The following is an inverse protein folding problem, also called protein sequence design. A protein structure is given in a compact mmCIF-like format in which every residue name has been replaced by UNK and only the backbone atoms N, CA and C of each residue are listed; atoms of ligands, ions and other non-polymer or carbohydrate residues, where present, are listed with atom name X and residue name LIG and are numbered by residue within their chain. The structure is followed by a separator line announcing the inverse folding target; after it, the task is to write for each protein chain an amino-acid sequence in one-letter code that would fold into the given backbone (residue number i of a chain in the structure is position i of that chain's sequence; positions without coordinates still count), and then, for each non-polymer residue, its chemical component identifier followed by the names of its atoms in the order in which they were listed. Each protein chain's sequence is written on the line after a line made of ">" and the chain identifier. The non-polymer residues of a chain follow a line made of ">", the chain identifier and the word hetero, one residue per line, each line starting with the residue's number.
data_IF_171836331174
#
_entry.id   IF_171836331174
#
_cell.length_a   1.000
_cell.length_b   1.000
_cell.length_c   1.000
_cell.angle_alpha   90.00
_cell.angle_beta   90.00
_cell.angle_gamma   90.00
#
_symmetry.space_group_name_H-M   'P 1'
#
loop_
_entity.id
_entity.type
_entity.pdbx_description
1 polymer ?
#
# COMPACT_ATOMS: atom_id res chain seq x y z
N UNK A 1 -86.37 -20.36 -29.73
CA UNK A 1 -84.69 -20.27 -29.54
C UNK A 1 -84.72 -18.75 -29.64
N UNK A 2 -83.79 -18.25 -28.40
CA UNK A 2 -83.68 -16.85 -27.92
C UNK A 2 -82.19 -16.51 -28.97
N UNK A 3 -81.86 -15.76 -29.92
CA UNK A 3 -80.06 -15.41 -30.52
C UNK A 3 -79.56 -15.42 -28.91
N UNK A 4 -78.48 -15.80 -29.17
CA UNK A 4 -77.04 -15.69 -28.09
C UNK A 4 -76.81 -14.87 -28.93
N UNK A 5 -76.58 -13.48 -27.89
CA UNK A 5 -75.46 -12.39 -28.32
C UNK A 5 -74.53 -12.84 -27.92
N UNK A 6 -73.33 -12.81 -28.94
CA UNK A 6 -71.96 -13.09 -28.79
C UNK A 6 -71.53 -11.51 -28.70
N UNK A 7 -71.28 -10.94 -27.61
CA UNK A 7 -70.51 -9.76 -27.68
C UNK A 7 -68.90 -9.91 -26.75
N UNK A 8 -67.98 -9.36 -27.24
CA UNK A 8 -66.60 -9.10 -27.20
C UNK A 8 -66.47 -8.02 -26.25
N UNK A 9 -65.96 -7.83 -25.38
CA UNK A 9 -65.68 -7.37 -24.09
C UNK A 9 -64.11 -6.61 -24.18
N UNK A 10 -64.32 -5.77 -24.09
CA UNK A 10 -62.38 -4.83 -24.27
C UNK A 10 -62.81 -3.62 -22.69
N UNK A 11 -62.05 -4.32 -21.98
CA UNK A 11 -62.44 -3.52 -20.56
C UNK A 11 -60.24 -2.43 -21.07
N UNK A 12 -60.11 -1.07 -20.39
CA UNK A 12 -59.43 -0.52 -20.37
C UNK A 12 -59.44 -0.02 -19.22
N UNK A 13 -58.16 -0.55 -18.66
CA UNK A 13 -58.16 0.50 -17.61
C UNK A 13 -56.83 1.56 -17.23
N UNK A 14 -57.39 2.68 -16.87
CA UNK A 14 -56.19 3.91 -16.58
C UNK A 14 -56.15 4.25 -15.51
N UNK A 15 -54.91 3.92 -14.36
CA UNK A 15 -54.65 4.40 -13.11
C UNK A 15 -53.26 5.08 -12.84
N UNK A 16 -54.15 6.18 -12.32
CA UNK A 16 -53.07 7.22 -11.59
C UNK A 16 -53.31 7.19 -9.80
N UNK A 17 -51.74 6.48 -9.31
CA UNK A 17 -51.39 6.31 -8.11
C UNK A 17 -50.48 7.33 -7.66
N UNK A 18 -50.45 8.16 -6.62
CA UNK A 18 -49.52 8.57 -6.14
C UNK A 18 -49.47 9.04 -4.45
N UNK A 19 -48.19 8.67 -3.62
CA UNK A 19 -48.93 8.48 -2.16
C UNK A 19 -47.62 9.31 -1.76
N UNK A 20 -47.51 10.32 -0.52
CA UNK A 20 -46.63 10.23 0.77
C UNK A 20 -46.90 9.42 1.46
N UNK A 21 -45.58 8.93 1.69
CA UNK A 21 -45.36 8.09 3.12
C UNK A 21 -44.18 8.94 3.91
N UNK A 22 -44.24 9.20 5.31
CA UNK A 22 -43.37 10.01 6.18
C UNK A 22 -43.25 8.31 7.18
N UNK A 23 -41.93 8.09 7.76
CA UNK A 23 -41.32 6.84 8.53
C UNK A 23 -40.29 7.66 9.23
N UNK A 24 -41.36 7.09 10.70
CA UNK A 24 -40.05 8.10 11.72
C UNK A 24 -39.82 6.85 12.65
N UNK A 25 -39.13 6.54 12.85
CA UNK A 25 -38.43 5.33 14.19
C UNK A 25 -38.59 6.27 15.15
N UNK A 26 -39.43 5.90 16.09
CA UNK A 26 -39.74 6.14 17.62
C UNK A 26 -38.63 6.06 18.34
N UNK A 27 -38.86 4.17 18.02
CA UNK A 27 -37.86 3.59 19.28
C UNK A 27 -37.41 2.48 18.35
N UNK A 28 -35.96 2.04 18.55
CA UNK A 28 -35.43 1.34 17.82
C UNK A 28 -33.96 1.00 18.50
N UNK A 29 -33.49 -0.55 19.17
CA UNK A 29 -32.27 -1.00 19.83
C UNK A 29 -31.27 -0.81 18.94
N UNK A 30 -31.63 -1.04 17.39
CA UNK A 30 -30.44 -1.35 16.86
C UNK A 30 -29.91 0.07 16.27
N UNK A 31 -30.97 1.03 16.27
CA UNK A 31 -30.41 2.70 15.95
C UNK A 31 -29.74 3.20 16.72
N UNK A 32 -30.06 2.96 18.38
CA UNK A 32 -29.19 2.92 19.39
C UNK A 32 -27.90 2.99 19.38
N UNK A 33 -27.33 1.39 18.99
CA UNK A 33 -26.55 0.80 19.15
C UNK A 33 -26.03 1.13 17.67
N UNK A 34 -26.10 1.67 16.54
CA UNK A 34 -25.89 1.80 15.29
C UNK A 34 -25.24 3.28 15.65
N UNK A 35 -25.96 4.46 16.28
CA UNK A 35 -25.45 5.63 16.30
C UNK A 35 -23.98 5.17 17.17
N UNK A 36 -23.68 4.45 18.45
CA UNK A 36 -22.89 4.25 19.17
C UNK A 36 -21.71 3.52 18.48
N UNK A 37 -22.10 2.70 17.22
CA UNK A 37 -20.76 2.28 16.46
C UNK A 37 -19.93 2.95 15.62
N UNK A 38 -21.05 4.13 15.32
CA UNK A 38 -20.88 5.29 14.15
C UNK A 38 -19.63 6.00 14.80
N UNK A 39 -19.44 6.28 16.34
CA UNK A 39 -18.42 7.02 15.93
C UNK A 39 -16.69 6.12 15.93
N UNK A 40 -16.96 4.80 16.61
CA UNK A 40 -15.82 3.99 16.63
C UNK A 40 -15.61 3.63 14.93
N UNK A 41 -16.65 3.38 13.94
CA UNK A 41 -16.21 3.10 12.50
C UNK A 41 -15.62 4.25 12.39
N UNK A 42 -15.80 5.58 12.47
CA UNK A 42 -15.23 7.09 12.38
C UNK A 42 -13.49 6.52 12.67
N UNK A 43 -13.73 6.64 13.87
CA UNK A 43 -12.17 6.43 14.65
C UNK A 43 -11.31 5.31 13.88
N UNK A 44 -12.16 4.36 13.70
CA UNK A 44 -11.05 3.36 13.01
C UNK A 44 -10.65 3.14 11.58
N UNK A 45 -11.48 4.28 10.97
CA UNK A 45 -11.19 4.52 9.67
C UNK A 45 -10.09 5.69 9.32
N UNK A 46 -10.30 6.96 10.67
CA UNK A 46 -8.89 7.91 11.17
C UNK A 46 -7.85 7.31 11.08
N UNK A 47 -7.65 5.66 12.03
CA UNK A 47 -6.67 4.94 12.70
C UNK A 47 -6.08 4.39 11.09
N UNK A 48 -6.82 3.98 10.27
CA UNK A 48 -6.41 3.14 9.36
C UNK A 48 -5.83 4.36 8.18
N UNK A 49 -6.55 5.37 7.70
CA UNK A 49 -6.13 6.55 6.95
C UNK A 49 -4.82 6.54 7.72
N UNK A 50 -4.56 7.43 8.83
CA UNK A 50 -3.14 7.28 9.25
C UNK A 50 -2.11 6.62 9.13
N UNK A 51 -1.99 5.29 9.19
CA UNK A 51 -1.71 4.06 9.20
C UNK A 51 -1.02 4.04 7.43
N UNK A 52 -2.30 4.40 6.68
CA UNK A 52 -1.75 4.12 5.11
C UNK A 52 -0.64 5.26 5.01
N UNK A 53 -0.96 6.89 5.60
CA UNK A 53 -0.30 8.25 5.26
C UNK A 53 1.11 7.09 5.46
N UNK A 54 2.09 6.96 7.13
CA UNK A 54 2.84 6.46 7.45
C UNK A 54 3.05 5.53 6.13
N UNK A 55 2.63 4.24 6.04
CA UNK A 55 3.11 3.42 4.92
C UNK A 55 3.76 4.09 3.75
N UNK A 56 2.94 5.25 3.24
CA UNK A 56 2.94 5.55 2.13
C UNK A 56 4.68 6.58 2.29
N UNK A 57 4.61 6.85 3.19
CA UNK A 57 5.92 7.78 3.77
C UNK A 57 7.44 6.76 3.47
N UNK A 58 7.16 5.15 4.13
CA UNK A 58 7.82 4.25 4.47
C UNK A 58 8.55 3.62 2.58
N UNK A 59 7.26 3.79 2.12
CA UNK A 59 7.23 3.20 0.60
C UNK A 59 7.78 4.12 -0.15
N UNK A 60 7.71 5.22 0.22
CA UNK A 60 8.64 6.40 -0.87
C UNK A 60 9.94 6.80 -0.72
N UNK A 61 10.37 6.29 0.81
CA UNK A 61 11.00 7.06 1.19
C UNK A 61 12.40 5.28 0.51
N UNK A 62 11.79 3.93 1.03
CA UNK A 62 12.16 2.64 0.32
C UNK A 62 12.73 2.90 -1.08
N UNK A 63 11.68 3.40 -1.84
CA UNK A 63 11.71 3.60 -3.39
C UNK A 63 12.80 4.55 -4.03
N UNK A 64 13.26 5.89 -3.21
CA UNK A 64 14.21 7.05 -3.51
C UNK A 64 15.58 6.36 -3.16
N UNK A 65 15.40 5.15 -1.95
CA UNK A 65 16.88 4.48 -1.06
C UNK A 65 17.08 3.82 -2.19
N UNK A 66 16.16 2.93 -2.90
CA UNK A 66 16.14 1.50 -3.83
C UNK A 66 17.39 2.56 -5.03
N UNK A 67 16.47 3.66 -5.71
CA UNK A 67 17.53 4.04 -6.73
C UNK A 67 18.65 4.81 -6.11
N UNK A 68 18.92 5.48 -5.60
CA UNK A 68 20.17 5.76 -4.98
C UNK A 68 21.32 4.91 -4.81
N UNK A 69 20.91 3.47 -4.18
CA UNK A 69 21.55 2.14 -3.99
C UNK A 69 21.68 1.72 -5.62
N UNK A 70 20.78 1.77 -6.44
CA UNK A 70 20.98 1.56 -7.84
C UNK A 70 22.59 2.33 -8.32
N UNK A 71 22.13 3.63 -8.37
CA UNK A 71 22.95 4.72 -8.97
C UNK A 71 24.63 4.49 -8.49
N UNK A 72 24.66 4.10 -6.81
CA UNK A 72 26.06 3.85 -6.36
C UNK A 72 26.67 2.81 -7.01
N UNK A 73 25.65 1.49 -7.17
CA UNK A 73 26.21 0.42 -7.62
C UNK A 73 26.29 0.29 -9.10
N UNK A 74 25.81 0.89 -10.04
CA UNK A 74 26.49 1.45 -11.36
C UNK A 74 27.27 1.91 -11.54
N UNK A 75 27.26 3.30 -10.57
CA UNK A 75 28.77 4.07 -10.38
C UNK A 75 30.12 3.25 -9.79
N UNK A 76 30.01 2.43 -9.09
CA UNK A 76 30.81 1.39 -8.70
C UNK A 76 31.42 0.43 -10.09
N UNK A 77 30.55 0.07 -10.31
CA UNK A 77 30.51 -1.38 -10.94
C UNK A 77 31.29 -0.48 -12.75
N UNK A 78 30.48 0.97 -13.27
CA UNK A 78 31.29 1.49 -14.01
C UNK A 78 32.98 1.71 -13.88
N UNK A 79 33.30 2.33 -12.97
CA UNK A 79 34.59 3.00 -12.25
C UNK A 79 35.51 1.21 -12.21
N UNK A 80 34.84 -0.08 -11.61
CA UNK A 80 35.60 -1.18 -11.42
C UNK A 80 36.09 -1.56 -12.91
N UNK A 81 34.86 -1.09 -13.81
CA UNK A 81 35.07 -2.42 -15.40
C UNK A 81 36.12 -1.01 -16.18
N UNK A 82 36.16 0.18 -15.88
CA UNK A 82 37.23 1.32 -16.46
C UNK A 82 38.51 1.09 -15.66
N UNK A 83 38.69 0.44 -14.43
CA UNK A 83 40.15 0.13 -13.99
C UNK A 83 40.35 -1.14 -14.47
N UNK A 84 39.73 -2.03 -14.43
CA UNK A 84 39.75 -3.66 -15.38
C UNK A 84 40.52 -2.97 -16.91
N UNK A 85 39.51 -2.56 -17.56
CA UNK A 85 39.89 -1.72 -18.91
C UNK A 85 41.33 -1.48 -19.34
N UNK A 86 41.91 -0.28 -18.26
CA UNK A 86 43.20 0.44 -18.46
C UNK A 86 44.52 -1.21 -17.91
N UNK A 87 43.81 -2.05 -17.37
CA UNK A 87 44.24 -3.03 -16.64
C UNK A 87 44.80 -4.05 -17.84
N UNK A 88 44.03 -4.53 -18.52
CA UNK A 88 44.21 -5.35 -19.72
C UNK A 88 44.40 -4.54 -20.65
N UNK A 89 44.64 -3.48 -20.69
CA UNK A 89 45.75 -2.79 -21.84
C UNK A 89 46.74 -2.67 -21.57
N UNK A 90 46.97 -2.68 -20.20
CA UNK A 90 48.91 -2.83 -19.85
C UNK A 90 49.18 -4.25 -19.40
N UNK A 91 48.51 -5.20 -19.34
CA UNK A 91 48.90 -6.64 -19.76
C UNK A 91 49.04 -7.32 -21.13
N UNK A 92 48.09 -6.89 -22.03
CA UNK A 92 48.46 -6.57 -23.73
C UNK A 92 50.09 -5.67 -24.03
N UNK A 93 50.15 -4.62 -23.12
CA UNK A 93 51.61 -4.39 -23.71
C UNK A 93 52.65 -4.73 -22.93
N UNK A 94 52.44 -5.75 -21.69
CA UNK A 94 53.78 -6.48 -21.11
C UNK A 94 53.86 -7.67 -21.52
N UNK A 95 52.67 -7.88 -22.46
CA UNK A 95 52.74 -9.49 -23.03
C UNK A 95 53.81 -9.31 -24.29
N UNK A 96 53.21 -8.48 -24.68
CA UNK A 96 53.97 -7.86 -25.80
C UNK A 96 55.64 -7.75 -26.06
N UNK A 97 56.00 -7.48 -24.66
CA UNK A 97 57.70 -7.16 -24.94
C UNK A 97 58.16 -8.48 -23.79
N UNK A 98 57.04 -9.59 -23.29
CA UNK A 98 57.73 -10.72 -22.99
C UNK A 98 57.85 -10.70 -21.37
N UNK A 99 57.24 -9.88 -20.65
CA UNK A 99 57.19 -9.46 -19.62
C UNK A 99 55.73 -10.58 -18.62
N UNK A 100 55.04 -10.97 -19.12
CA UNK A 100 53.73 -11.32 -18.63
C UNK A 100 53.70 -12.87 -19.34
N UNK A 101 52.74 -13.67 -19.00
CA UNK A 101 52.47 -14.74 -19.79
C UNK A 101 51.04 -14.38 -20.63
N UNK A 102 50.40 -14.99 -21.95
CA UNK A 102 49.53 -14.83 -22.44
C UNK A 102 48.29 -15.19 -21.07
N UNK A 103 48.66 -16.22 -20.48
CA UNK A 103 47.30 -16.81 -19.65
C UNK A 103 46.46 -14.91 -18.40
N UNK A 104 47.92 -14.00 -18.47
CA UNK A 104 47.32 -12.94 -17.40
C UNK A 104 46.51 -12.37 -18.54
N UNK A 105 46.96 -11.68 -19.64
CA UNK A 105 46.07 -10.90 -20.70
C UNK A 105 44.78 -11.86 -21.11
N UNK A 106 44.71 -13.19 -21.11
CA UNK A 106 43.41 -14.14 -20.81
C UNK A 106 42.68 -13.74 -20.12
N UNK A 107 43.35 -14.01 -18.57
CA UNK A 107 42.29 -13.54 -17.23
C UNK A 107 42.00 -12.00 -17.20
N UNK A 108 42.60 -11.33 -17.51
CA UNK A 108 42.25 -9.91 -18.06
C UNK A 108 41.43 -10.05 -18.95
N UNK A 109 40.82 -10.66 -19.74
CA UNK A 109 40.00 -10.00 -20.76
C UNK A 109 38.71 -10.71 -20.58
N UNK A 110 38.92 -12.36 -19.83
CA UNK A 110 37.67 -12.78 -19.20
C UNK A 110 37.12 -11.27 -18.04
N UNK A 111 38.17 -10.88 -17.43
CA UNK A 111 37.31 -10.18 -15.93
C UNK A 111 36.70 -8.80 -16.39
N UNK A 112 37.16 -8.31 -17.80
CA UNK A 112 36.85 -7.22 -18.66
C UNK A 112 35.51 -7.95 -19.36
N UNK A 113 35.27 -8.67 -19.56
CA UNK A 113 34.12 -9.19 -20.38
C UNK A 113 32.75 -9.56 -19.62
N UNK A 114 32.78 -9.69 -18.49
CA UNK A 114 32.54 -10.05 -17.13
C UNK A 114 31.69 -8.59 -16.57
N UNK A 115 32.85 -7.37 -16.76
CA UNK A 115 32.88 -6.34 -15.62
C UNK A 115 31.06 -5.49 -17.13
N UNK A 116 31.99 -5.83 -18.56
CA UNK A 116 30.98 -5.50 -19.22
C UNK A 116 29.11 -5.58 -19.05
N UNK A 117 29.10 -7.19 -18.70
CA UNK A 117 28.35 -7.60 -18.62
C UNK A 117 27.35 -7.57 -17.25
N UNK A 118 28.02 -7.34 -16.12
CA UNK A 118 27.62 -6.65 -14.85
C UNK A 118 27.37 -4.90 -14.97
N UNK A 119 27.76 -3.93 -15.70
CA UNK A 119 27.22 -2.91 -16.01
C UNK A 119 25.96 -2.83 -16.82
N UNK A 120 25.73 -3.73 -17.96
CA UNK A 120 24.47 -4.32 -18.46
C UNK A 120 23.29 -3.64 -17.18
N UNK A 121 23.91 -5.20 -16.47
CA UNK A 121 22.97 -5.68 -15.38
C UNK A 121 22.82 -4.14 -14.62
N UNK A 122 23.73 -3.54 -14.05
CA UNK A 122 23.42 -2.32 -13.23
C UNK A 122 22.62 -1.38 -13.70
N UNK A 123 22.63 -0.97 -15.11
CA UNK A 123 21.71 -0.03 -15.84
C UNK A 123 20.56 -0.59 -15.88
N UNK A 124 20.21 -1.68 -16.02
CA UNK A 124 18.98 -2.29 -16.09
C UNK A 124 18.27 -2.06 -14.84
N UNK A 125 19.04 -2.53 -13.36
CA UNK A 125 18.17 -2.50 -12.21
C UNK A 125 18.02 -0.70 -11.90
N UNK A 126 18.81 0.20 -12.46
CA UNK A 126 18.52 1.28 -11.80
C UNK A 126 17.75 2.31 -12.99
N UNK A 127 17.13 1.57 -13.71
CA UNK A 127 15.80 2.00 -14.81
C UNK A 127 15.03 1.28 -14.25
N UNK A 128 14.75 0.21 -13.52
CA UNK A 128 13.69 -0.63 -12.80
C UNK A 128 13.17 -0.10 -11.58
N UNK A 129 14.27 0.34 -10.89
CA UNK A 129 14.38 1.04 -9.46
C UNK A 129 13.28 2.77 -9.79
N UNK A 130 14.00 3.46 -10.61
CA UNK A 130 13.35 4.49 -11.17
C UNK A 130 11.89 4.37 -11.87
N UNK A 131 11.56 2.94 -12.65
CA UNK A 131 10.12 2.82 -12.57
C UNK A 131 9.49 2.42 -11.88
N UNK A 132 9.79 2.07 -10.45
CA UNK A 132 9.26 1.61 -9.03
C UNK A 132 8.93 3.07 -8.23
N UNK A 133 10.52 4.14 -8.17
CA UNK A 133 9.88 5.26 -7.97
C UNK A 133 8.95 6.17 -8.48
N UNK A 134 8.68 6.05 -9.94
CA UNK A 134 7.69 6.64 -10.60
C UNK A 134 6.28 6.17 -10.45
N UNK A 135 5.78 4.05 -10.07
CA UNK A 135 4.79 4.17 -10.02
C UNK A 135 4.27 5.03 -8.83
N UNK A 136 4.85 5.08 -7.95
CA UNK A 136 4.26 5.74 -6.38
C UNK A 136 4.34 7.50 -6.44
N UNK A 137 5.16 8.08 -7.16
CA UNK A 137 5.45 9.27 -7.25
C UNK A 137 4.20 9.73 -8.84
N UNK A 138 4.06 8.87 -9.51
CA UNK A 138 2.87 9.86 -10.50
C UNK A 138 4.43 10.72 -11.64
N UNK A 139 5.42 10.69 -11.40
CA UNK A 139 5.98 11.64 -12.07
C UNK A 139 7.71 10.83 -11.98
N UNK A 140 8.45 11.39 -13.32
CA UNK A 140 10.11 10.47 -13.99
C UNK A 140 10.77 11.22 -12.72
N UNK A 141 11.06 11.20 -12.23
CA UNK A 141 12.86 12.11 -11.34
C UNK A 141 14.25 11.71 -11.63
N UNK A 142 14.76 12.14 -12.34
CA UNK A 142 15.86 11.82 -12.91
C UNK A 142 17.37 12.70 -12.27
N UNK A 143 17.17 13.29 -10.68
CA UNK A 143 17.77 13.57 -10.04
C UNK A 143 17.70 13.77 -8.91
N UNK A 144 18.22 12.67 -8.18
CA UNK A 144 18.29 12.97 -6.73
C UNK A 144 19.30 13.02 -6.28
N UNK A 145 18.62 13.99 -4.84
CA UNK A 145 19.53 14.00 -3.89
C UNK A 145 20.43 13.15 -2.72
N UNK A 146 21.90 12.75 -2.86
CA UNK A 146 21.75 11.67 -1.64
C UNK A 146 22.27 12.49 -0.19
N UNK A 147 22.44 11.42 0.69
CA UNK A 147 22.53 11.84 1.99
C UNK A 147 24.27 12.41 2.36
N UNK A 148 24.40 13.02 2.71
CA UNK A 148 25.95 13.77 2.78
C UNK A 148 27.04 12.09 3.47
N UNK A 149 28.31 12.53 3.75
CA UNK A 149 29.32 11.98 4.08
C UNK A 149 29.17 12.13 5.50
N UNK A 150 28.70 13.08 6.48
CA UNK A 150 28.98 13.16 7.74
C UNK A 150 27.21 13.23 8.38
N UNK A 151 26.43 12.28 7.50
CA UNK A 151 25.18 12.12 7.53
C UNK A 151 25.08 11.56 9.13
N UNK A 152 24.60 12.35 10.46
CA UNK A 152 24.27 12.02 11.69
C UNK A 152 23.62 10.63 11.76
N UNK A 153 24.69 9.49 12.33
CA UNK A 153 24.12 8.57 12.91
C UNK A 153 24.46 8.55 14.20
N UNK A 154 22.62 8.72 14.38
CA UNK A 154 22.42 8.93 16.02
C UNK A 154 21.89 7.49 16.64
N UNK A 155 21.91 7.01 17.64
CA UNK A 155 21.55 5.83 18.61
C UNK A 155 19.48 6.70 18.80
N UNK A 156 18.99 6.01 18.95
CA UNK A 156 17.76 6.44 19.37
C UNK A 156 17.74 6.89 21.00
N UNK A 157 17.43 7.95 21.65
CA UNK A 157 17.72 8.53 22.96
C UNK A 157 16.76 7.75 23.63
N UNK A 158 15.72 6.93 23.29
CA UNK A 158 15.08 6.38 24.23
C UNK A 158 15.32 4.64 24.40
N UNK A 159 15.13 4.15 25.36
CA UNK A 159 15.08 2.62 25.54
C UNK A 159 14.63 1.71 24.67
N UNK A 160 14.82 0.72 24.55
CA UNK A 160 14.07 -0.36 24.12
C UNK A 160 12.87 -0.28 24.41
N UNK A 161 12.24 -0.70 25.94
CA UNK A 161 11.45 -0.52 26.22
C UNK A 161 10.53 0.47 26.01
N UNK A 162 10.90 1.73 26.56
CA UNK A 162 9.82 2.87 26.01
C UNK A 162 9.56 2.78 24.52
N UNK A 163 10.38 2.55 23.45
CA UNK A 163 9.54 2.48 22.22
C UNK A 163 8.36 1.20 21.89
N UNK A 164 8.90 0.13 22.67
CA UNK A 164 7.94 -0.98 22.97
C UNK A 164 6.62 -0.49 22.94
N UNK A 165 6.40 0.14 24.52
CA UNK A 165 5.32 0.88 25.57
C UNK A 165 4.95 1.97 24.74
N UNK A 166 5.54 2.20 23.89
CA UNK A 166 5.03 3.90 22.92
C UNK A 166 4.52 3.30 21.64
N UNK A 167 4.77 2.05 21.12
CA UNK A 167 4.71 1.38 19.84
C UNK A 167 2.95 1.05 20.25
N UNK A 168 2.89 -0.07 21.80
CA UNK A 168 1.89 -0.56 22.26
C UNK A 168 0.81 0.41 22.16
N UNK A 169 0.46 1.50 22.86
CA UNK A 169 -0.20 2.87 23.07
C UNK A 169 0.05 3.60 21.53
N UNK A 170 0.29 4.03 20.88
CA UNK A 170 -0.05 4.62 20.05
C UNK A 170 0.30 3.82 17.89
N UNK A 171 0.58 2.59 18.11
CA UNK A 171 0.62 2.27 16.59
C UNK A 171 -0.75 1.83 16.14
N UNK A 172 -0.92 2.54 14.92
CA UNK A 172 -2.26 3.15 14.38
C UNK A 172 -3.43 1.72 13.76
N UNK A 173 -2.34 0.82 13.31
CA UNK A 173 -3.00 -0.72 12.73
C UNK A 173 -3.34 -1.38 14.64
N UNK A 174 -3.02 -1.38 15.55
CA UNK A 174 -3.12 -1.92 16.73
C UNK A 174 -4.42 -0.89 17.47
N UNK A 175 -4.82 0.17 17.09
CA UNK A 175 -5.52 1.29 17.57
C UNK A 175 -6.82 0.65 16.64
N UNK A 176 -6.89 0.63 15.48
CA UNK A 176 -7.74 0.21 14.46
C UNK A 176 -7.97 -1.19 15.04
N UNK A 177 -6.96 -2.34 15.40
CA UNK A 177 -7.60 -3.45 15.81
C UNK A 177 -8.21 -3.34 17.25
N UNK A 178 -7.94 -2.54 17.90
CA UNK A 178 -8.85 -2.86 19.06
C UNK A 178 -10.08 -2.10 18.76
N UNK A 179 -10.34 -1.05 17.79
CA UNK A 179 -11.48 -0.52 18.07
C UNK A 179 -12.40 -1.82 16.91
N UNK A 180 -11.97 -2.84 16.43
CA UNK A 180 -12.53 -3.75 15.66
C UNK A 180 -13.22 -4.83 16.70
N UNK A 181 -12.15 -4.73 18.24
CA UNK A 181 -12.61 -6.08 19.23
C UNK A 181 -14.06 -5.10 19.43
N UNK A 182 -14.10 -3.62 19.76
CA UNK A 182 -15.02 -3.28 20.25
C UNK A 182 -16.49 -2.88 19.45
N UNK A 183 -15.96 -3.31 17.90
CA UNK A 183 -17.20 -3.28 16.71
C UNK A 183 -17.66 -4.45 16.80
N UNK A 184 -16.97 -5.40 16.93
CA UNK A 184 -17.48 -7.14 17.13
C UNK A 184 -17.99 -7.26 18.49
N UNK A 185 -18.02 -6.40 19.97
CA UNK A 185 -18.61 -6.40 20.95
C UNK A 185 -19.70 -6.10 20.59
N UNK A 186 -19.89 -4.72 20.25
CA UNK A 186 -21.02 -4.02 19.75
C UNK A 186 -22.17 -4.94 19.11
N UNK A 187 -21.20 -5.36 17.84
CA UNK A 187 -22.52 -6.59 17.32
C UNK A 187 -23.16 -7.34 18.07
N UNK A 188 -22.51 -8.15 19.08
CA UNK A 188 -23.39 -8.95 20.15
C UNK A 188 -24.58 -8.04 20.40
N UNK A 189 -24.46 -6.61 21.10
CA UNK A 189 -25.82 -5.95 20.98
C UNK A 189 -26.61 -5.83 20.21
N UNK A 190 -26.46 -5.26 19.18
CA UNK A 190 -27.15 -5.48 17.50
C UNK A 190 -27.38 -6.65 17.22
N UNK A 191 -27.08 -7.67 17.16
CA UNK A 191 -28.04 -9.00 17.10
C UNK A 191 -28.83 -9.45 18.03
N UNK A 192 -28.86 -8.25 19.64
CA UNK A 192 -29.84 -8.68 20.50
C UNK A 192 -30.98 -7.94 19.90
N UNK A 193 -31.34 -7.03 19.26
CA UNK A 193 -32.46 -6.33 18.44
C UNK A 193 -33.53 -7.51 18.26
N UNK A 194 -33.21 -8.47 17.70
CA UNK A 194 -34.54 -9.00 17.46
C UNK A 194 -35.17 -9.90 18.57
N UNK A 195 -35.07 -9.40 19.90
CA UNK A 195 -35.49 -9.57 21.10
C UNK A 195 -36.13 -8.50 21.71
N UNK A 196 -35.57 -7.45 21.05
CA UNK A 196 -36.76 -6.40 21.75
C UNK A 196 -37.51 -5.45 20.68
N UNK A 197 -38.17 -4.92 21.67
CA UNK A 197 -39.78 -4.38 20.78
C UNK A 197 -38.80 -2.91 19.69
N UNK A 198 -39.95 -2.59 18.90
CA UNK A 198 -39.78 -1.63 17.97
C UNK A 198 -40.73 -0.74 17.81
N UNK A 199 -40.92 0.61 17.88
CA UNK A 199 -41.70 1.46 17.56
C UNK A 199 -41.74 2.56 16.81
N UNK A 200 -42.70 2.45 15.36
CA UNK A 200 -42.65 3.16 14.24
C UNK A 200 -44.02 3.89 14.03
N UNK A 201 -43.90 5.28 13.85
CA UNK A 201 -44.90 5.84 13.62
C UNK A 201 -44.79 6.11 11.94
N UNK A 202 -45.61 6.05 11.42
CA UNK A 202 -46.13 6.16 9.62
C UNK A 202 -47.48 7.32 9.74
N UNK A 203 -47.21 8.23 8.89
CA UNK A 203 -47.86 8.72 8.33
C UNK A 203 -48.02 8.72 6.21
N UNK A 204 -49.41 8.48 6.11
CA UNK A 204 -49.05 8.34 4.67
C UNK A 204 -50.63 9.06 4.10
N UNK A 205 -50.51 9.35 2.76
CA UNK A 205 -51.56 9.75 2.12
C UNK A 205 -51.50 9.56 0.92
N UNK A 206 -52.46 8.81 0.32
CA UNK A 206 -52.38 8.23 -1.10
C UNK A 206 -53.76 9.09 -1.73
N UNK A 207 -53.68 9.35 -3.30
CA UNK A 207 -54.56 9.26 -3.98
C UNK A 207 -54.39 8.71 -5.05
N UNK A 208 -55.78 8.05 -5.35
CA UNK A 208 -55.83 6.72 -6.56
C UNK A 208 -57.09 7.00 -7.56
N UNK A 209 -56.79 7.60 -8.68
CA UNK A 209 -57.83 7.42 -9.79
C UNK A 209 -57.52 6.74 -10.85
N UNK A 210 -59.06 5.78 -10.46
CA UNK A 210 -59.15 4.56 -11.90
C UNK A 210 -60.01 5.22 -12.71
N UNK A 211 -59.38 5.10 -13.95
CA UNK A 211 -60.90 5.65 -15.20
C UNK A 211 -60.47 3.81 -15.73
N UNK A 212 -62.05 3.46 -16.16
CA UNK A 212 -62.42 1.97 -16.42
C UNK A 212 -62.64 2.62 -17.42
N UNK A 213 -62.77 2.27 -18.97
CA UNK A 213 -63.80 1.89 -19.96
C UNK A 213 -63.78 0.99 -20.66
N UNK A 214 -65.30 0.41 -20.57
CA UNK A 214 -65.83 -1.02 -21.38
C UNK A 214 -66.31 -0.26 -22.23
N UNK A 215 -66.09 -1.20 -23.39
CA UNK A 215 -66.54 -1.43 -25.10
C UNK A 215 -67.16 -2.83 -24.90
N UNK A 216 -68.21 -2.68 -25.31
CA UNK A 216 -68.77 -4.18 -25.65
C UNK A 216 -69.64 -3.69 -27.18
N UNK A 217 -68.63 -4.67 -27.90
CA UNK A 217 -69.26 -4.83 -29.45
C UNK A 217 -69.93 -6.03 -29.79
N UNK A 218 -71.03 -6.03 -30.25
CA UNK A 218 -72.09 -6.78 -30.71
C UNK A 218 -72.43 -6.42 -31.59
N UNK A 219 -73.10 -7.44 -32.81
CA UNK A 219 -73.88 -7.05 -33.99
C UNK A 219 -75.55 -7.42 -33.44
N UNK A 220 -75.95 -5.81 -33.75
CA UNK A 220 -77.31 -5.66 -33.54
C UNK A 220 -78.62 -6.66 -34.14
N UNK A 221 -79.36 -7.53 -32.98
CA UNK A 221 -80.12 -8.16 -33.87
C UNK A 221 -81.24 -7.91 -34.50
N UNK A 222 -81.37 -6.43 -34.41
CA UNK A 222 -82.33 -6.00 -35.80
C UNK A 222 -81.72 -5.65 -36.97
N UNK A 223 -80.53 -4.86 -37.12
CA UNK A 223 -80.13 -4.38 -38.16
C UNK A 223 -79.13 -5.60 -38.77
N UNK A 224 -78.83 -6.35 -38.24
CA UNK A 224 -77.38 -7.69 -38.67
C UNK A 224 -75.98 -6.30 -39.00
N UNK A 225 -75.96 -5.30 -38.45
CA UNK A 225 -75.36 -4.06 -38.28
C UNK A 225 -73.25 -4.53 -37.40
N UNK A 226 -72.60 -4.22 -37.04
CA UNK A 226 -71.71 -4.17 -35.87
C UNK A 226 -72.03 -3.13 -35.18
N UNK A 227 -72.11 -3.10 -33.98
CA UNK A 227 -72.94 -1.72 -32.87
C UNK A 227 -71.80 -1.93 -31.89
N UNK A 228 -71.34 -0.86 -31.66
CA UNK A 228 -70.63 -0.83 -30.12
C UNK A 228 -71.25 0.12 -28.77
N UNK A 229 -70.98 -0.56 -27.42
CA UNK A 229 -71.82 0.43 -26.53
C UNK A 229 -70.24 0.48 -25.56
N UNK A 230 -70.11 1.95 -25.62
CA UNK A 230 -69.00 2.25 -24.38
C UNK A 230 -69.21 2.66 -23.26
N UNK A 231 -69.10 2.13 -22.01
CA UNK A 231 -69.41 2.73 -20.55
C UNK A 231 -68.12 3.21 -20.53
N UNK A 232 -68.28 4.73 -19.71
CA UNK A 232 -66.88 5.09 -18.53
C UNK A 232 -66.99 4.85 -17.37
N UNK A 233 -66.28 4.64 -16.56
CA UNK A 233 -66.61 4.79 -15.04
C UNK A 233 -65.60 5.03 -14.67
N UNK A 234 -65.20 6.24 -13.82
CA UNK A 234 -63.86 6.58 -12.59
C UNK A 234 -64.26 6.75 -11.42
N UNK A 235 -63.71 6.28 -10.95
CA UNK A 235 -63.36 6.23 -9.37
C UNK A 235 -62.24 6.84 -9.02
N UNK A 236 -62.40 7.86 -8.23
CA UNK A 236 -61.24 9.15 -7.58
C UNK A 236 -61.00 8.42 -5.72
N UNK A 237 -60.15 7.96 -5.10
CA UNK A 237 -60.13 7.57 -3.85
C UNK A 237 -58.94 8.45 -3.17
N UNK A 238 -59.15 8.53 -2.29
CA UNK A 238 -58.12 9.62 -1.68
C UNK A 238 -58.23 8.93 -0.08
N UNK A 239 -56.70 8.39 0.51
CA UNK A 239 -56.95 8.38 2.01
C UNK A 239 -55.88 8.33 2.77
N UNK A 240 -55.93 9.39 3.45
CA UNK A 240 -55.20 9.48 4.83
C UNK A 240 -55.01 8.50 6.04
N UNK A 241 -53.89 8.42 6.40
CA UNK A 241 -53.51 7.69 8.20
C UNK A 241 -52.28 8.08 8.41
N UNK A 242 -52.63 7.81 9.99
CA UNK A 242 -51.66 8.21 11.02
C UNK A 242 -51.70 6.68 11.62
N UNK A 243 -49.96 5.75 11.21
CA UNK A 243 -50.27 4.85 12.49
C UNK A 243 -49.21 4.81 13.08
N UNK A 244 -49.20 4.18 14.36
CA UNK A 244 -48.15 3.88 15.10
C UNK A 244 -48.52 2.43 15.42
N UNK A 245 -46.74 1.80 15.38
CA UNK A 245 -46.69 0.49 14.47
C UNK A 245 -45.65 0.18 15.96
N UNK A 246 -46.43 -0.44 17.11
CA UNK A 246 -45.66 -1.35 18.31
C UNK A 246 -45.12 -2.84 17.49
N UNK A 247 -43.82 -2.91 17.27
CA UNK A 247 -43.58 -4.46 17.13
C UNK A 247 -42.59 -5.24 18.23
N UNK A 248 -42.93 -6.36 18.79
CA UNK A 248 -42.47 -7.10 19.62
C UNK A 248 -42.45 -8.81 19.07
N UNK A 249 -41.89 -9.26 18.96
CA UNK A 249 -40.69 -10.43 18.36
C UNK A 249 -40.81 -11.24 19.37
N UNK A 250 -41.99 -12.37 19.41
CA UNK A 250 -42.26 -13.17 20.80
C UNK A 250 -41.54 -14.55 20.50
N UNK A 251 -41.59 -14.77 19.60
CA UNK A 251 -40.64 -16.15 19.11
C UNK A 251 -40.32 -16.14 17.43
N UNK A 252 -38.84 -16.27 17.21
CA UNK A 252 -38.23 -16.35 15.74
C UNK A 252 -37.68 -17.24 15.41
N UNK A 253 -38.25 -18.74 15.81
CA UNK A 253 -37.63 -20.09 15.74
C UNK A 253 -36.16 -20.15 16.40
N UNK A 254 -35.90 -19.73 17.10
CA UNK A 254 -34.28 -19.46 17.23
C UNK A 254 -33.72 -18.95 16.24
N UNK A 255 -33.89 -18.24 15.75
CA UNK A 255 -33.06 -17.61 14.40
C UNK A 255 -32.10 -16.24 15.30
N UNK A 256 -32.72 -15.78 16.13
CA UNK A 256 -32.07 -14.09 16.74
C UNK A 256 -31.22 -15.15 17.87
N UNK A 257 -31.24 -15.98 18.53
CA UNK A 257 -30.68 -16.77 19.77
C UNK A 257 -29.01 -16.98 18.93
N UNK A 258 -29.44 -17.99 17.84
CA UNK A 258 -28.64 -18.52 16.71
C UNK A 258 -27.43 -17.27 16.15
N UNK A 259 -28.01 -16.06 15.99
CA UNK A 259 -27.38 -14.95 15.08
C UNK A 259 -26.74 -14.22 16.64
N UNK A 260 -26.99 -14.01 17.35
CA UNK A 260 -26.45 -13.38 18.78
C UNK A 260 -25.26 -14.46 19.13
N UNK A 261 -24.92 -16.16 19.01
CA UNK A 261 -24.02 -17.11 19.76
C UNK A 261 -23.29 -16.77 18.52
N UNK A 262 -23.45 -16.68 16.65
CA UNK A 262 -22.42 -16.35 15.76
C UNK A 262 -21.48 -15.08 16.43
N UNK A 263 -22.19 -14.06 16.63
CA UNK A 263 -21.76 -12.54 16.94
C UNK A 263 -20.69 -12.95 18.02
N UNK A 264 -21.10 -13.65 19.05
CA UNK A 264 -20.02 -14.16 20.55
C UNK A 264 -19.12 -14.78 20.29
N UNK A 265 -19.23 -15.49 18.88
CA UNK A 265 -18.04 -16.06 18.58
C UNK A 265 -16.99 -15.55 17.50
N UNK A 266 -17.25 -14.76 16.45
CA UNK A 266 -16.89 -13.55 15.87
C UNK A 266 -16.29 -12.59 16.74
N UNK A 267 -16.66 -12.32 18.04
CA UNK A 267 -16.12 -11.48 18.64
C UNK A 267 -14.56 -11.80 19.57
N UNK A 268 -15.15 -13.20 19.85
CA UNK A 268 -13.93 -13.88 20.36
C UNK A 268 -12.54 -14.32 19.47
N UNK A 269 -13.34 -14.33 18.60
CA UNK A 269 -12.47 -14.22 17.13
C UNK A 269 -11.63 -12.84 17.26
N UNK A 270 -12.00 -11.99 17.14
CA UNK A 270 -11.56 -10.14 16.97
C UNK A 270 -10.79 -10.23 18.30
N UNK A 271 -10.87 -10.69 19.25
CA UNK A 271 -9.76 -11.04 20.08
C UNK A 271 -8.71 -11.37 20.27
N UNK A 272 -8.57 -12.55 19.65
CA UNK A 272 -7.50 -13.22 19.75
C UNK A 272 -6.58 -12.44 18.91
N UNK A 273 -7.59 -11.94 17.49
CA UNK A 273 -6.90 -11.25 16.26
C UNK A 273 -5.79 -10.13 16.88
N UNK A 274 -6.30 -9.13 17.74
CA UNK A 274 -6.26 -8.35 18.67
C UNK A 274 -4.48 -8.88 19.15
N UNK A 275 -4.91 -9.93 19.78
CA UNK A 275 -4.04 -10.32 20.83
C UNK A 275 -2.72 -10.66 20.09
N UNK A 276 -3.60 -11.40 18.58
CA UNK A 276 -2.16 -11.59 17.79
C UNK A 276 -1.19 -10.30 17.03
N UNK A 277 -1.81 -9.23 16.87
CA UNK A 277 -1.50 -7.86 16.26
C UNK A 277 -0.97 -7.62 17.36
N UNK A 278 -1.38 -7.28 18.83
CA UNK A 278 -0.74 -6.94 19.87
C UNK A 278 0.99 -7.43 19.88
N UNK A 279 0.88 -8.98 19.66
CA UNK A 279 2.65 -9.77 19.90
C UNK A 279 3.24 -8.90 18.65
N UNK A 280 2.88 -8.84 17.76
CA UNK A 280 3.45 -8.41 16.11
C UNK A 280 4.10 -6.87 16.30
N UNK A 281 3.18 -5.74 17.04
CA UNK A 281 3.51 -4.75 17.03
C UNK A 281 4.27 -4.60 18.18
N UNK A 282 4.74 -4.95 18.96
CA UNK A 282 5.55 -5.49 20.58
C UNK A 282 6.85 -6.27 19.32
N UNK A 283 7.22 -7.14 18.51
CA UNK A 283 7.87 -7.51 18.11
C UNK A 283 8.64 -6.59 16.78
N UNK A 284 7.84 -5.90 15.96
CA UNK A 284 7.91 -5.08 15.14
C UNK A 284 8.69 -4.05 15.50
N UNK A 285 8.23 -3.71 16.69
CA UNK A 285 8.84 -2.04 17.45
C UNK A 285 10.46 -2.87 18.02
N UNK A 286 10.50 -3.50 18.56
CA UNK A 286 12.00 -4.49 19.18
C UNK A 286 12.67 -4.63 18.09
N UNK A 287 12.07 -4.65 16.45
CA UNK A 287 13.00 -5.38 15.76
C UNK A 287 13.48 -4.37 14.95
N UNK A 288 12.66 -3.38 14.75
CA UNK A 288 13.20 -1.52 14.40
C UNK A 288 14.33 -0.92 15.20
N UNK A 289 14.13 -0.84 16.41
CA UNK A 289 14.90 -0.41 17.74
C UNK A 289 16.00 -1.12 17.25
N UNK A 290 16.58 -2.84 17.24
CA UNK A 290 18.02 -3.37 17.25
C UNK A 290 17.75 -3.33 15.69
N UNK A 291 17.72 -3.13 14.61
CA UNK A 291 17.69 -2.98 13.51
C UNK A 291 18.47 -1.72 13.44
N UNK A 292 18.03 -0.45 13.87
CA UNK A 292 18.68 1.33 13.97
C UNK A 292 20.16 0.98 14.73
N UNK A 293 20.14 -0.24 16.28
CA UNK A 293 21.28 -0.02 16.20
C UNK A 293 22.15 -0.85 15.89
N UNK A 294 21.87 -1.45 15.29
CA UNK A 294 22.61 -3.16 14.50
C UNK A 294 23.55 -2.06 13.51
N UNK A 295 22.41 -1.40 12.61
CA UNK A 295 23.01 -0.45 11.01
C UNK A 295 23.72 0.93 11.82
N UNK A 296 23.87 1.39 12.85
CA UNK A 296 24.54 2.27 13.26
C UNK A 296 25.96 1.61 13.28
N UNK A 297 26.46 0.80 13.77
CA UNK A 297 27.48 -0.07 14.03
C UNK A 297 28.05 -0.74 12.72
N UNK A 298 26.81 -1.77 11.82
CA UNK A 298 27.53 -1.73 10.68
C UNK A 298 28.10 -1.22 9.84
N UNK A 299 27.41 0.37 9.37
CA UNK A 299 27.96 1.86 8.66
C UNK A 299 29.31 1.72 9.25
N UNK A 300 29.56 1.98 10.06
CA UNK A 300 30.71 2.81 10.99
C UNK A 300 32.10 1.27 10.84
N UNK A 301 31.44 -0.09 10.46
CA UNK A 301 32.29 -1.18 10.22
C UNK A 301 32.71 -1.29 8.58
N UNK A 302 31.59 -0.97 8.34
CA UNK A 302 31.69 -0.76 6.78
C UNK A 302 32.63 0.34 5.89
N UNK A 303 32.32 1.45 6.83
CA UNK A 303 33.28 2.44 6.41
C UNK A 303 34.74 1.92 6.65
N UNK A 304 35.03 1.60 8.20
CA UNK A 304 36.48 0.86 8.04
C UNK A 304 36.56 0.02 7.04
N UNK A 305 35.85 -0.61 6.28
CA UNK A 305 36.60 -2.16 5.58
C UNK A 305 36.45 -1.11 3.97
N UNK A 306 35.95 -0.47 3.88
CA UNK A 306 36.23 0.56 2.57
C UNK A 306 37.76 1.48 2.72
N UNK A 307 38.24 1.73 3.91
CA UNK A 307 39.45 2.35 4.29
C UNK A 307 40.40 0.85 3.93
N UNK A 308 40.28 -0.14 4.81
CA UNK A 308 41.31 -1.17 4.81
C UNK A 308 41.48 -1.91 3.40
N UNK A 309 40.43 -2.10 2.07
CA UNK A 309 39.71 -3.02 0.96
C UNK A 309 40.91 -1.72 0.59
N UNK A 310 40.93 -0.13 0.40
CA UNK A 310 41.53 0.72 -0.51
C UNK A 310 43.30 0.41 -0.03
N UNK A 311 43.74 0.10 0.77
CA UNK A 311 45.15 -0.06 1.50
C UNK A 311 45.35 -1.23 0.69
N UNK A 312 45.01 -2.59 1.13
CA UNK A 312 45.09 -4.10 0.41
C UNK A 312 45.17 -3.85 -1.11
N UNK A 313 44.27 -3.15 -1.90
CA UNK A 313 44.41 -3.13 -3.35
C UNK A 313 45.94 -2.48 -3.41
N UNK A 314 45.75 -1.04 -3.31
CA UNK A 314 47.21 -0.26 -3.02
C UNK A 314 48.50 -1.10 -2.48
N UNK A 315 48.28 -2.10 -1.81
CA UNK A 315 49.38 -2.92 -1.45
C UNK A 315 49.49 -4.03 -2.47
N UNK A 316 48.39 -4.94 -2.77
CA UNK A 316 48.39 -5.43 -3.81
C UNK A 316 48.87 -5.49 -4.99
N UNK A 317 48.43 -3.77 -5.90
CA UNK A 317 49.20 -3.31 -6.95
C UNK A 317 50.76 -3.47 -7.00
N UNK A 318 51.55 -2.47 -5.72
CA UNK A 318 52.18 -2.77 -5.58
C UNK A 318 53.19 -3.84 -5.85
N UNK A 319 52.65 -5.17 -4.75
CA UNK A 319 53.43 -6.79 -5.47
C UNK A 319 53.01 -6.91 -6.37
N UNK A 320 52.05 -6.51 -7.38
CA UNK A 320 52.17 -6.88 -8.72
C UNK A 320 53.13 -6.18 -9.28
N UNK A 321 53.32 -5.40 -9.54
CA UNK A 321 54.38 -3.99 -9.95
C UNK A 321 55.81 -5.18 -10.19
N UNK A 322 55.81 -5.35 -8.91
CA UNK A 322 57.70 -5.88 -8.44
C UNK A 322 57.82 -7.44 -8.53
N UNK A 323 56.20 -7.98 -9.06
CA UNK A 323 56.26 -9.24 -9.33
C UNK A 323 55.56 -10.21 -8.47
N UNK A 324 55.54 -9.81 -7.48
CA UNK A 324 54.98 -11.04 -5.85
C UNK A 324 53.83 -11.50 -6.02
N UNK A 325 53.00 -10.79 -6.76
CA UNK A 325 51.54 -10.93 -6.80
C UNK A 325 50.62 -11.16 -8.31
N UNK A 326 49.88 -11.64 -8.41
CA UNK A 326 49.53 -11.98 -9.30
C UNK A 326 48.44 -11.31 -10.23
N UNK A 327 47.76 -10.76 -10.99
CA UNK A 327 47.02 -10.17 -11.71
C UNK A 327 45.78 -10.34 -11.07
N UNK A 328 45.23 -11.81 -10.79
CA UNK A 328 44.40 -12.09 -9.99
C UNK A 328 44.07 -11.87 -8.81
N UNK A 329 45.00 -11.40 -8.01
CA UNK A 329 45.53 -10.87 -7.18
C UNK A 329 44.56 -9.58 -6.73
N UNK A 330 45.31 -8.87 -8.12
CA UNK A 330 45.05 -7.45 -8.09
C UNK A 330 43.20 -7.52 -8.26
N UNK A 331 42.67 -7.75 -9.45
CA UNK A 331 42.04 -8.17 -9.45
C UNK A 331 40.36 -8.75 -8.28
N UNK A 332 40.84 -9.31 -7.77
CA UNK A 332 40.25 -9.34 -6.45
C UNK A 332 40.11 -8.85 -5.95
N UNK A 333 41.31 -8.11 -5.06
CA UNK A 333 41.20 -6.81 -3.93
C UNK A 333 40.42 -5.83 -4.87
N UNK A 334 40.14 -5.32 -6.07
CA UNK A 334 39.88 -4.29 -6.84
C UNK A 334 38.07 -4.48 -6.19
N UNK A 335 37.22 -5.98 -6.92
CA UNK A 335 36.33 -6.58 -6.39
C UNK A 335 36.16 -6.39 -4.83
N UNK A 336 37.23 -6.90 -4.11
CA UNK A 336 36.62 -6.10 -2.85
C UNK A 336 36.41 -5.21 -2.37
N UNK A 337 37.10 -3.83 -2.97
CA UNK A 337 36.91 -2.45 -2.29
C UNK A 337 35.63 -2.31 -2.90
N UNK A 338 35.25 -2.45 -4.19
CA UNK A 338 33.80 -1.91 -4.72
C UNK A 338 32.65 -2.43 -4.27
N UNK A 339 32.63 -4.24 -3.97
CA UNK A 339 32.19 -4.60 -2.93
C UNK A 339 31.86 -3.80 -1.53
N UNK A 340 32.89 -3.46 -0.84
CA UNK A 340 32.56 -2.55 0.48
C UNK A 340 32.13 -0.99 0.00
N UNK A 341 32.46 -0.43 -0.49
CA UNK A 341 32.02 0.83 -1.21
C UNK A 341 30.27 0.43 -1.23
N UNK A 342 29.84 -0.40 -2.01
CA UNK A 342 28.45 -0.17 -2.59
C UNK A 342 27.62 -0.76 -0.88
N UNK A 343 28.12 -2.02 -0.30
CA UNK A 343 27.78 -2.13 1.39
C UNK A 343 28.15 -1.18 2.02
N UNK A 344 28.82 -0.17 1.56
CA UNK A 344 28.62 0.88 2.72
C UNK A 344 27.44 2.16 2.47
N UNK A 345 27.82 1.90 1.50
CA UNK A 345 26.39 3.13 0.81
C UNK A 345 25.30 2.38 1.21
N UNK A 346 24.80 1.12 0.54
CA UNK A 346 23.88 0.02 1.11
C UNK A 346 23.26 0.37 2.81
N UNK A 347 24.12 0.27 3.25
CA UNK A 347 23.88 -0.18 4.78
C UNK A 347 23.69 1.35 5.30
N UNK A 348 23.92 2.76 5.04
CA UNK A 348 23.56 4.24 5.15
C UNK A 348 22.02 4.47 4.88
N UNK A 349 21.49 3.62 3.87
CA UNK A 349 20.12 3.96 3.39
C UNK A 349 19.11 2.56 4.18
N UNK A 350 19.41 2.01 4.76
CA UNK A 350 19.00 0.79 6.03
C UNK A 350 18.57 1.50 7.05
N UNK A 351 20.09 2.10 7.38
CA UNK A 351 19.85 2.49 8.70
C UNK A 351 18.88 3.76 8.65
N UNK A 352 18.58 4.38 7.08
CA UNK A 352 17.55 5.96 7.02
C UNK A 352 16.73 5.41 7.60
N UNK A 353 16.25 3.89 6.95
CA UNK A 353 15.38 3.58 6.69
C UNK A 353 14.58 2.62 8.08
N UNK A 354 15.45 2.10 8.56
CA UNK A 354 15.23 1.25 9.94
C UNK A 354 14.74 2.83 11.45
N UNK A 355 15.82 3.87 11.23
CA UNK A 355 15.20 4.52 12.00
C UNK A 355 13.81 5.58 11.54
N UNK A 356 13.02 5.51 10.72
CA UNK A 356 11.65 5.75 9.87
C UNK A 356 11.04 4.74 10.20
N UNK A 357 11.13 3.49 9.57
CA UNK A 357 9.87 2.06 10.72
C UNK A 357 10.28 2.23 12.11
N UNK A 358 11.44 2.86 12.58
CA UNK A 358 10.98 2.57 14.30
C UNK A 358 10.29 3.86 14.54
N UNK A 359 10.12 4.70 14.23
CA UNK A 359 8.99 5.72 14.03
C UNK A 359 7.53 5.61 13.71
N UNK A 360 7.45 4.39 12.70
CA UNK A 360 6.49 4.18 12.38
C UNK A 360 5.66 3.29 13.07
N UNK A 361 6.41 2.02 13.64
CA UNK A 361 6.07 0.76 14.51
C UNK A 361 5.42 1.54 16.15
N UNK A 362 6.26 2.99 16.08
CA UNK A 362 5.41 4.04 17.68
C UNK A 362 4.91 4.44 17.18
N UNK A 363 3.60 4.88 15.72
CA UNK A 363 2.78 5.49 15.31
C UNK A 363 3.02 6.99 15.18
N UNK A 364 4.17 7.53 15.32
CA UNK A 364 4.52 8.88 15.52
C UNK A 364 5.74 9.28 14.02
N UNK A 365 5.48 8.63 13.09
CA UNK A 365 6.15 8.50 11.72
C UNK A 365 5.21 10.04 11.27
N UNK A 366 6.17 11.31 11.13
CA UNK A 366 5.54 12.40 10.52
C UNK A 366 6.02 12.93 9.16
N UNK A 367 5.43 13.79 8.29
CA UNK A 367 6.06 14.29 7.01
C UNK A 367 7.52 15.20 7.70
N UNK A 368 7.35 15.13 8.78
CA UNK A 368 8.44 16.58 9.12
C UNK A 368 9.44 15.90 8.85
N UNK A 369 9.48 14.05 9.62
CA UNK A 369 10.62 13.40 9.84
C UNK A 369 11.32 13.30 8.42
N UNK A 370 10.65 13.43 7.22
CA UNK A 370 11.34 13.26 5.55
C UNK A 370 11.91 14.65 5.59
N UNK A 371 11.30 15.95 6.23
CA UNK A 371 11.87 16.87 6.01
C UNK A 371 13.04 16.99 7.08
N UNK A 372 13.47 16.56 8.15
CA UNK A 372 14.55 16.43 8.82
C UNK A 372 15.83 15.77 8.18
N UNK A 373 15.87 14.74 7.23
CA UNK A 373 16.27 14.10 6.58
C UNK A 373 16.69 15.02 5.32
N UNK A 374 15.77 15.34 4.65
CA UNK A 374 16.12 16.15 3.41
C UNK A 374 16.88 17.42 3.52
N UNK A 375 17.41 17.95 4.93
CA UNK A 375 18.43 18.99 5.14
C UNK A 375 19.55 18.43 5.06
N UNK A 376 19.85 17.23 5.38
CA UNK A 376 21.11 15.90 5.07
C UNK A 376 21.54 15.93 3.80
N UNK A 377 20.49 15.84 2.64
CA UNK A 377 20.30 15.17 1.52
C UNK A 377 21.42 16.90 0.78
N UNK A 378 21.92 16.11 -0.18
CA UNK A 378 22.70 16.72 -1.36
C UNK A 378 22.67 16.62 -2.71
N UNK A 379 22.61 17.41 -3.73
CA UNK A 379 21.58 16.95 -5.14
C UNK A 379 23.40 16.39 -5.26
N UNK A 380 23.42 15.62 -6.38
CA UNK A 380 24.73 14.97 -7.31
C UNK A 380 24.05 14.89 -8.67
N UNK A 381 25.17 14.48 -9.37
CA UNK A 381 25.20 14.32 -10.86
C UNK A 381 25.25 12.82 -10.82
N UNK A 382 23.56 12.87 -11.99
CA UNK A 382 23.38 11.02 -12.09
C UNK A 382 24.40 10.84 -12.69
N UNK A 383 24.37 9.11 -12.37
CA UNK A 383 25.54 7.88 -13.01
C UNK A 383 25.96 8.43 -14.77
N UNK A 384 24.63 9.10 -15.25
CA UNK A 384 24.85 9.13 -16.66
C UNK A 384 25.75 10.41 -16.95
N UNK A 385 25.50 11.47 -16.48
CA UNK A 385 26.17 13.22 -16.23
C UNK A 385 27.83 12.65 -16.07
N UNK A 386 28.15 11.93 -14.86
CA UNK A 386 29.46 11.64 -14.65
C UNK A 386 29.86 11.13 -15.91
N UNK A 387 29.38 10.08 -16.01
CA UNK A 387 30.30 9.26 -16.97
C UNK A 387 30.51 9.82 -18.54
N UNK A 388 29.45 11.02 -18.83
CA UNK A 388 29.78 11.59 -20.29
C UNK A 388 30.61 12.71 -20.22
N UNK A 389 30.79 13.25 -18.64
CA UNK A 389 31.75 13.90 -18.71
C UNK A 389 33.50 13.88 -18.67
N UNK A 390 33.52 12.16 -18.53
CA UNK A 390 34.76 11.17 -18.05
C UNK A 390 35.08 10.91 -19.47
N UNK A 391 34.06 10.36 -20.33
CA UNK A 391 34.74 10.64 -21.62
C UNK A 391 34.79 11.95 -22.50
N UNK A 392 34.30 12.86 -22.34
CA UNK A 392 34.90 13.85 -22.59
C UNK A 392 36.09 14.37 -22.42
N UNK A 393 36.48 14.62 -20.91
CA UNK A 393 37.63 15.13 -20.62
C UNK A 393 39.13 13.61 -21.03
N UNK A 394 38.72 12.73 -21.35
CA UNK A 394 39.52 11.03 -21.98
C UNK A 394 39.63 12.00 -23.52
N UNK A 395 38.93 12.60 -24.22
CA UNK A 395 38.95 12.66 -25.88
C UNK A 395 39.49 13.37 -26.06
N UNK A 396 39.71 14.51 -25.19
CA UNK A 396 40.92 16.11 -25.23
C UNK A 396 42.42 15.83 -24.85
N UNK A 397 42.50 14.62 -24.88
CA UNK A 397 43.78 14.35 -24.04
C UNK A 397 44.92 13.17 -25.11
#
# INVERSE_FOLDING_TARGET
>A
MQPRIEADRTVENDVMDWGLVLRQTIFSWDSIVNLKRADKQIAKAEAVREAAQQDLIIRVAQRYFDVLAAEDLLTSIHADRTAIARRLEQAKQRFEVGLIAITDVQESQAAYDQSVADEIGAKRQLATAREFLREITGEYVTELSAPKEDFPLRIPARSERDWVDMSLNQNLNLVASRLDEKLARDEISFRRNGHYPSLQLTARMNEQDTDTDQTYDYIDPITGQPASVSFSDSISGESEGIFLSFNLPLFAGGGTSSRVREAVYLHRASREQLQRVTRETERQSRDAYLGVLAEESRVKALQQAVASSRTALEATQAGFDVGTRTIVDVLNSQFSLYAAITNYYQSRYDYILNALKLKQAAGILQVQDLEEIDQFLVSRKTPEQAFAEEEAAGTSR
#
